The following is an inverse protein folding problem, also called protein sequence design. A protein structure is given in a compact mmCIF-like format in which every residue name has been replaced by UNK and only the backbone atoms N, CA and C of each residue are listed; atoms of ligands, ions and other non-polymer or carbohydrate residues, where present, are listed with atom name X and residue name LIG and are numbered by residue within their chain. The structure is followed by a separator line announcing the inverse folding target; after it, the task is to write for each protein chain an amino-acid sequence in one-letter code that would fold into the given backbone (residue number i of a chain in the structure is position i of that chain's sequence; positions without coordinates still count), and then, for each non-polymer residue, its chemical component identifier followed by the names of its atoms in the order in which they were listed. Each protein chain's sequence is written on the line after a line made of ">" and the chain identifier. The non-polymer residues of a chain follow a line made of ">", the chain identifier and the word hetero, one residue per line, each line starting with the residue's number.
data_IF_559209878957
#
_entry.id   IF_559209878957
#
_cell.length_a   1.000
_cell.length_b   1.000
_cell.length_c   1.000
_cell.angle_alpha   90.00
_cell.angle_beta   90.00
_cell.angle_gamma   90.00
#
_symmetry.space_group_name_H-M   'P 1'
#
loop_
_entity.id
_entity.type
_entity.pdbx_description
1 polymer ?
#
# COMPACT_ATOMS: atom_id res chain seq x y z
N UNK A 1 -31.29 16.19 6.17
CA UNK A 1 -30.16 15.48 7.27
C UNK A 1 -29.33 16.95 7.30
N UNK A 2 -29.03 17.18 8.66
CA UNK A 2 -28.13 17.95 8.82
C UNK A 2 -26.94 17.90 8.33
N UNK A 3 -26.23 18.73 7.45
CA UNK A 3 -25.12 18.91 6.34
C UNK A 3 -24.03 18.96 8.25
N UNK A 4 -23.41 18.14 7.97
CA UNK A 4 -22.63 17.70 9.38
C UNK A 4 -21.00 17.21 8.75
N UNK A 5 -20.72 18.71 8.99
CA UNK A 5 -19.43 18.73 8.09
C UNK A 5 -18.29 17.58 8.97
N UNK A 6 -17.85 17.01 8.10
CA UNK A 6 -16.86 15.57 9.22
C UNK A 6 -16.06 16.44 9.72
N UNK A 7 -16.12 15.84 11.49
CA UNK A 7 -14.79 16.41 12.42
C UNK A 7 -12.96 16.51 11.65
N UNK A 8 -12.09 17.20 11.78
CA UNK A 8 -11.22 17.56 11.13
C UNK A 8 -10.01 17.05 12.03
N UNK A 9 -9.15 16.60 11.74
CA UNK A 9 -7.49 16.60 11.95
C UNK A 9 -6.80 17.59 12.18
N UNK A 10 -5.93 17.43 12.82
CA UNK A 10 -4.90 18.90 13.39
C UNK A 10 -4.20 19.27 11.95
N UNK A 11 -4.21 18.81 10.76
CA UNK A 11 -3.59 18.82 9.55
C UNK A 11 -5.30 19.78 8.50
N UNK A 12 -6.38 19.61 8.96
CA UNK A 12 -7.52 19.96 8.31
C UNK A 12 -7.95 18.80 7.56
N UNK A 13 -7.47 17.52 7.55
CA UNK A 13 -8.41 16.53 6.77
C UNK A 13 -9.71 16.16 7.46
N UNK A 14 -10.59 15.50 6.76
CA UNK A 14 -11.80 15.12 7.27
C UNK A 14 -11.63 13.65 7.89
N UNK A 15 -11.98 13.18 8.91
CA UNK A 15 -11.92 12.00 9.61
C UNK A 15 -13.29 11.36 9.74
N UNK A 16 -13.59 10.40 8.94
CA UNK A 16 -14.63 9.28 8.74
C UNK A 16 -14.79 8.39 9.76
N UNK A 17 -15.40 7.35 9.45
CA UNK A 17 -15.49 6.13 10.40
C UNK A 17 -14.80 5.27 9.59
N UNK A 18 -14.10 4.26 9.85
CA UNK A 18 -13.66 2.98 9.69
C UNK A 18 -12.63 1.56 10.08
N UNK A 19 -13.01 0.68 9.55
CA UNK A 19 -12.93 -0.70 10.47
C UNK A 19 -12.17 -1.60 9.63
N UNK A 20 -11.30 -2.16 10.82
CA UNK A 20 -9.99 -3.26 10.37
C UNK A 20 -8.84 -2.50 10.59
N UNK A 21 -7.66 -3.44 10.12
CA UNK A 21 -6.81 -3.45 10.88
C UNK A 21 -6.15 -2.52 10.93
N UNK A 22 -6.08 -1.46 9.57
CA UNK A 22 -5.10 -0.76 8.97
C UNK A 22 -5.91 0.66 9.60
N UNK A 23 -6.98 1.30 10.09
CA UNK A 23 -7.60 1.98 11.04
C UNK A 23 -7.85 1.93 12.56
N UNK A 24 -7.92 0.54 12.63
CA UNK A 24 -8.06 0.44 14.26
C UNK A 24 -6.79 1.09 15.00
N UNK A 25 -6.81 1.24 16.43
CA UNK A 25 -5.86 1.68 17.11
C UNK A 25 -4.93 0.87 17.09
N UNK A 26 -4.00 1.31 17.76
CA UNK A 26 -2.69 0.44 18.29
C UNK A 26 -3.06 -0.58 19.41
N UNK A 27 -3.62 -0.17 20.29
CA UNK A 27 -4.50 -0.40 21.75
C UNK A 27 -5.15 -2.13 21.05
N UNK A 28 -6.09 -1.56 20.13
CA UNK A 28 -6.54 -3.25 19.91
C UNK A 28 -6.05 -3.94 18.68
N UNK A 29 -4.71 -3.65 18.45
CA UNK A 29 -3.32 -4.27 18.12
C UNK A 29 -3.47 -4.03 15.85
N UNK A 30 -4.70 -2.83 16.49
CA UNK A 30 -4.38 -2.43 14.75
C UNK A 30 -3.03 -1.62 14.59
N UNK A 31 -2.94 -1.02 13.00
CA UNK A 31 -2.14 0.05 12.85
C UNK A 31 -2.21 1.50 13.05
N UNK A 32 -3.30 1.86 13.10
CA UNK A 32 -4.23 2.97 13.88
C UNK A 32 -3.51 3.99 12.79
N UNK A 33 -3.99 3.97 11.64
CA UNK A 33 -3.92 5.03 10.67
C UNK A 33 -5.03 5.94 10.66
N UNK A 34 -5.06 7.24 10.94
CA UNK A 34 -6.26 7.77 10.96
C UNK A 34 -7.16 7.48 9.43
N UNK A 35 -8.37 7.64 9.78
CA UNK A 35 -9.10 7.40 9.15
C UNK A 35 -9.64 8.47 7.90
N UNK A 36 -8.76 8.76 7.22
CA UNK A 36 -8.57 9.80 6.61
C UNK A 36 -9.00 9.63 4.85
N UNK A 37 -9.49 9.99 3.56
CA UNK A 37 -9.64 9.65 2.53
C UNK A 37 -8.26 9.65 2.13
N UNK A 38 -7.37 10.24 1.97
CA UNK A 38 -5.95 10.25 1.64
C UNK A 38 -5.19 8.60 2.37
N UNK A 39 -5.46 8.37 3.42
CA UNK A 39 -5.26 7.25 4.53
C UNK A 39 -6.05 5.71 3.47
N UNK A 40 -7.42 6.14 3.03
CA UNK A 40 -7.87 4.69 2.34
C UNK A 40 -7.50 4.87 0.96
N UNK A 41 -7.59 6.08 0.56
CA UNK A 41 -6.79 6.14 -1.11
C UNK A 41 -5.19 5.44 -1.21
N UNK A 42 -4.45 5.29 -0.06
CA UNK A 42 -2.86 5.20 -0.47
C UNK A 42 -3.58 3.83 0.41
N UNK A 43 -3.76 2.95 1.08
CA UNK A 43 -4.14 1.54 1.45
C UNK A 43 -4.47 0.88 0.02
N UNK A 44 -6.19 1.30 -0.47
CA UNK A 44 -5.97 0.96 -1.64
C UNK A 44 -5.26 0.61 -2.80
N UNK A 45 -4.42 1.87 -2.83
CA UNK A 45 -3.31 1.96 -3.93
C UNK A 45 -2.65 0.47 -4.03
N UNK A 46 -1.76 0.32 -2.63
CA UNK A 46 -1.50 -0.51 -2.11
C UNK A 46 -1.55 -2.00 -2.59
N UNK A 47 -3.37 -2.12 -2.23
CA UNK A 47 -3.78 -2.97 -2.79
C UNK A 47 -3.86 -3.36 -4.43
N UNK A 48 -4.81 -2.75 -4.67
CA UNK A 48 -4.63 -2.34 -6.81
C UNK A 48 -3.37 -2.48 -7.14
N UNK A 49 -2.04 -2.26 -6.72
CA UNK A 49 -0.94 -2.12 -6.98
C UNK A 49 -0.23 -3.72 -7.12
N UNK A 50 -0.72 -4.80 -5.53
CA UNK A 50 -0.43 -5.90 -6.20
C UNK A 50 -1.39 -6.45 -7.24
N UNK A 51 -2.76 -6.17 -7.39
CA UNK A 51 -3.62 -6.77 -7.81
C UNK A 51 -3.31 -6.49 -9.26
N UNK A 52 -2.34 -5.41 -10.09
CA UNK A 52 -2.24 -4.91 -11.28
C UNK A 52 -0.83 -5.67 -11.64
N UNK A 53 0.22 -5.79 -10.81
CA UNK A 53 1.08 -6.67 -10.68
C UNK A 53 0.72 -7.89 -11.08
N UNK A 54 -0.14 -8.50 -11.15
CA UNK A 54 -0.92 -9.84 -10.84
C UNK A 54 -1.55 -9.87 -12.31
N UNK A 55 -2.17 -8.70 -12.63
CA UNK A 55 -3.22 -8.87 -13.84
C UNK A 55 -1.69 -9.00 -14.77
N UNK A 56 -0.55 -8.23 -15.25
CA UNK A 56 0.33 -8.28 -16.16
C UNK A 56 0.91 -9.46 -15.91
N UNK A 57 0.69 -10.61 -15.45
CA UNK A 57 0.96 -11.74 -15.92
C UNK A 57 -0.24 -12.40 -16.94
N UNK A 58 -1.55 -11.78 -16.95
CA UNK A 58 -2.12 -12.49 -18.07
C UNK A 58 -1.82 -12.47 -19.54
N UNK A 59 -2.82 -12.65 -20.15
CA UNK A 59 -2.75 -12.99 -22.08
C UNK A 59 -2.71 -11.32 -21.78
N UNK A 60 -1.83 -11.08 -23.04
CA UNK A 60 -1.68 -9.48 -23.12
C UNK A 60 -3.04 -8.55 -23.77
N UNK A 61 -3.62 -9.04 -24.75
CA UNK A 61 -4.81 -9.19 -24.90
C UNK A 61 -5.80 -8.68 -23.87
N UNK A 62 -5.60 -9.22 -22.32
CA UNK A 62 -7.06 -8.91 -21.91
C UNK A 62 -6.20 -7.88 -20.75
N UNK A 63 -4.75 -7.70 -20.29
CA UNK A 63 -4.26 -6.60 -19.71
C UNK A 63 -4.70 -5.57 -19.39
N UNK A 64 -5.26 -4.37 -20.66
CA UNK A 64 -5.24 -3.23 -20.36
C UNK A 64 -6.95 -2.95 -20.15
N UNK A 65 -7.95 -3.95 -20.45
CA UNK A 65 -9.10 -3.91 -20.11
C UNK A 65 -9.27 -4.26 -18.79
N UNK A 66 -8.53 -5.27 -18.20
CA UNK A 66 -8.28 -5.37 -16.42
C UNK A 66 -7.81 -4.48 -15.76
N UNK A 67 -6.90 -4.08 -16.28
CA UNK A 67 -5.77 -2.57 -15.28
C UNK A 67 -6.86 -1.71 -15.49
N UNK A 68 -7.92 -0.80 -16.61
CA UNK A 68 -8.81 0.03 -16.71
C UNK A 68 -9.57 -0.33 -15.88
N UNK A 69 -10.81 -1.80 -15.85
CA UNK A 69 -11.43 -1.64 -15.37
C UNK A 69 -11.63 -1.43 -13.75
N UNK A 70 -10.26 -2.05 -13.00
CA UNK A 70 -9.68 -1.94 -12.00
C UNK A 70 -9.68 -0.15 -11.91
N UNK A 71 -8.63 0.37 -12.22
CA UNK A 71 -8.89 1.62 -12.05
C UNK A 71 -10.15 2.58 -12.13
N UNK A 72 -11.36 2.48 -13.21
CA UNK A 72 -12.16 3.08 -13.08
C UNK A 72 -13.16 2.79 -11.87
N UNK A 73 -13.32 1.58 -11.27
CA UNK A 73 -14.23 1.15 -10.41
C UNK A 73 -13.55 1.89 -8.80
N UNK A 74 -12.51 2.37 -8.60
CA UNK A 74 -11.80 3.27 -7.68
C UNK A 74 -11.79 4.34 -7.92
N UNK A 75 -12.06 5.27 -9.00
CA UNK A 75 -12.07 6.81 -9.72
C UNK A 75 -13.65 6.50 -9.17
N UNK A 76 -14.89 5.61 -9.39
CA UNK A 76 -16.60 5.49 -9.14
C UNK A 76 -16.22 5.58 -7.87
N UNK A 77 -15.97 4.96 -6.96
CA UNK A 77 -15.20 4.68 -5.58
C UNK A 77 -14.78 5.67 -4.36
N UNK A 78 -14.25 6.83 -5.58
CA UNK A 78 -13.80 7.99 -5.14
C UNK A 78 -14.25 9.05 -4.90
N UNK A 79 -14.96 8.89 -6.55
CA UNK A 79 -16.19 10.06 -6.93
C UNK A 79 -17.17 10.67 -5.65
N UNK A 80 -17.73 9.15 -5.53
CA UNK A 80 -19.10 8.94 -4.37
C UNK A 80 -18.58 9.04 -3.16
N UNK A 81 -17.56 8.62 -2.83
CA UNK A 81 -16.87 9.59 -1.10
C UNK A 81 -16.58 11.06 -0.98
N UNK A 82 -15.58 11.55 -2.00
CA UNK A 82 -15.73 13.00 -2.22
C UNK A 82 -17.45 13.94 -2.86
N UNK A 83 -18.14 13.26 -2.79
CA UNK A 83 -19.34 13.90 -2.82
C UNK A 83 -20.19 13.60 -1.71
N UNK A 84 -20.11 12.53 -1.04
CA UNK A 84 -21.25 11.95 -0.37
C UNK A 84 -20.39 12.39 1.34
N UNK A 85 -19.17 12.35 1.29
CA UNK A 85 -18.46 12.52 2.92
C UNK A 85 -17.64 13.89 2.71
N UNK A 86 -17.43 14.73 1.91
CA UNK A 86 -16.55 15.87 1.68
C UNK A 86 -17.30 16.85 1.85
N UNK A 87 -18.65 16.99 1.43
CA UNK A 87 -19.23 17.88 1.14
C UNK A 87 -18.83 18.57 -0.09
N UNK A 88 -17.92 18.06 -1.48
CA UNK A 88 -17.60 18.61 -2.25
C UNK A 88 -18.44 18.60 -3.29
N UNK A 89 -19.76 19.26 -3.31
CA UNK A 89 -20.62 19.51 -4.43
C UNK A 89 -20.42 20.41 -5.60
N UNK A 90 -18.74 20.98 -5.68
CA UNK A 90 -18.63 21.42 -6.55
C UNK A 90 -18.01 20.69 -7.71
N UNK A 91 -18.08 20.07 -8.95
CA UNK A 91 -17.75 19.65 -9.95
C UNK A 91 -17.02 19.79 -10.36
N UNK A 92 -16.20 21.31 -10.57
CA UNK A 92 -14.42 21.70 -10.56
C UNK A 92 -13.44 21.62 -9.71
N UNK A 93 -13.66 21.11 -8.17
CA UNK A 93 -13.27 21.09 -7.11
C UNK A 93 -13.14 19.37 -7.41
N UNK A 94 -13.90 18.40 -7.19
CA UNK A 94 -14.24 16.83 -7.85
C UNK A 94 -13.13 16.73 -8.69
N UNK A 95 -13.34 17.11 -10.19
CA UNK A 95 -12.11 17.07 -11.00
C UNK A 95 -11.27 17.41 -11.12
N UNK A 96 -10.77 18.41 -10.17
CA UNK A 96 -8.89 18.62 -10.17
C UNK A 96 -8.59 17.15 -9.01
N UNK A 97 -9.39 16.91 -7.59
CA UNK A 97 -9.03 16.58 -6.75
C UNK A 97 -8.81 14.62 -6.96
N UNK A 98 -9.71 14.44 -8.72
CA UNK A 98 -9.37 12.86 -9.13
C UNK A 98 -8.36 13.18 -10.28
N UNK A 99 -7.88 13.96 -10.45
CA UNK A 99 -6.79 14.46 -11.77
C UNK A 99 -5.68 14.02 -10.64
N UNK A 100 -5.89 14.56 -9.33
CA UNK A 100 -4.43 14.54 -8.30
C UNK A 100 -4.38 13.58 -8.10
N UNK A 101 -5.84 12.84 -7.72
CA UNK A 101 -5.45 11.15 -7.41
C UNK A 101 -4.75 10.26 -8.20
N UNK A 102 -4.89 10.76 -9.62
CA UNK A 102 -4.55 9.68 -10.58
C UNK A 102 -3.26 9.83 -10.82
N UNK A 103 -2.19 11.23 -10.67
CA UNK A 103 -0.86 11.58 -10.64
C UNK A 103 -0.32 10.91 -9.36
N UNK A 104 -1.49 11.01 -8.53
CA UNK A 104 -0.53 10.48 -7.21
C UNK A 104 -0.61 8.67 -7.45
N UNK A 105 -1.69 8.00 -8.16
CA UNK A 105 -1.46 6.17 -8.47
C UNK A 105 -0.38 6.35 -9.05
N UNK A 106 -0.03 7.15 -10.50
CA UNK A 106 0.93 6.88 -10.98
C UNK A 106 2.53 6.63 -10.37
N UNK A 107 2.35 7.69 -9.41
CA UNK A 107 3.78 8.13 -8.29
C UNK A 107 3.78 6.68 -7.69
N UNK A 108 2.75 6.26 -6.94
CA UNK A 108 2.71 5.18 -6.00
C UNK A 108 3.04 3.55 -6.95
N UNK A 109 2.49 3.39 -7.97
CA UNK A 109 2.96 2.30 -8.79
C UNK A 109 4.65 2.44 -9.58
N UNK A 110 4.50 3.97 -9.99
CA UNK A 110 6.31 3.41 -9.87
C UNK A 110 6.81 3.46 -8.72
N UNK A 111 6.82 3.92 -8.02
CA UNK A 111 7.54 3.95 -6.58
C UNK A 111 7.72 2.12 -6.51
N UNK A 112 6.75 1.40 -6.26
CA UNK A 112 6.65 0.13 -5.95
C UNK A 112 7.14 -0.53 -7.31
N UNK A 113 6.74 -0.60 -8.45
CA UNK A 113 7.66 -0.94 -9.28
C UNK A 113 8.57 -1.01 -9.35
N UNK A 114 9.64 -0.08 -9.04
CA UNK A 114 10.57 0.23 -8.85
C UNK A 114 11.50 -0.88 -7.43
N UNK A 115 11.01 -0.97 -6.62
CA UNK A 115 11.44 -1.44 -4.93
C UNK A 115 10.90 -3.07 -5.83
N UNK A 116 10.13 -3.41 -6.28
CA UNK A 116 9.62 -5.25 -6.75
C UNK A 116 10.93 -5.44 -8.42
N UNK A 117 11.62 -4.23 -8.83
CA UNK A 117 12.42 -4.59 -10.24
C UNK A 117 13.62 -4.76 -9.52
N UNK A 118 13.97 -3.89 -8.29
CA UNK A 118 15.05 -4.12 -7.68
C UNK A 118 15.54 -5.60 -6.46
N UNK A 119 14.01 -6.29 -6.09
CA UNK A 119 14.06 -7.29 -5.54
C UNK A 119 14.61 -6.82 -4.24
N UNK A 120 13.86 -5.58 -3.17
CA UNK A 120 14.72 -5.25 -2.28
C UNK A 120 13.69 -4.59 -1.14
N UNK A 121 13.62 -5.31 -0.41
CA UNK A 121 12.97 -5.27 0.90
C UNK A 121 13.25 -3.31 1.53
N UNK A 122 14.37 -3.14 1.48
CA UNK A 122 14.59 -1.69 1.63
C UNK A 122 14.13 -0.89 1.23
N UNK A 123 13.77 -1.17 -0.37
CA UNK A 123 13.29 0.42 -1.51
C UNK A 123 11.62 -0.09 -1.54
N UNK A 124 11.56 -1.48 -1.58
CA UNK A 124 9.95 -2.18 -0.67
C UNK A 124 9.47 -0.37 0.50
N UNK A 125 10.40 -1.12 1.74
CA UNK A 125 9.66 -0.30 3.15
C UNK A 125 9.83 0.63 2.63
N UNK A 126 10.79 1.71 2.27
CA UNK A 126 11.31 3.41 1.78
C UNK A 126 9.82 3.87 0.60
N UNK A 127 9.01 2.63 -0.25
CA UNK A 127 8.38 3.32 -0.75
C UNK A 127 6.76 3.43 0.28
N UNK A 128 6.60 2.14 0.61
CA UNK A 128 6.02 1.92 1.73
C UNK A 128 5.89 3.14 2.56
N UNK A 129 6.77 3.64 3.22
CA UNK A 129 6.89 4.80 4.16
C UNK A 129 6.02 6.08 3.67
N UNK A 130 6.98 6.44 2.46
CA UNK A 130 6.64 7.87 1.30
C UNK A 130 5.03 7.91 1.71
N UNK A 131 4.00 6.73 1.16
CA UNK A 131 3.10 6.52 0.18
C UNK A 131 1.82 6.47 1.63
N UNK A 132 2.38 5.60 2.19
CA UNK A 132 0.99 4.81 3.10
C UNK A 132 1.10 5.53 4.62
N UNK A 133 2.73 5.53 5.05
CA UNK A 133 3.03 6.32 6.25
C UNK A 133 2.76 7.91 6.07
N UNK A 134 2.99 8.36 4.99
CA UNK A 134 3.09 10.10 5.11
C UNK A 134 4.25 10.80 5.10
N UNK A 135 5.46 9.85 4.47
CA UNK A 135 6.79 9.98 5.56
C UNK A 135 6.94 10.03 6.61
N UNK A 136 6.00 10.21 7.63
CA UNK A 136 6.54 10.51 8.73
C UNK A 136 7.67 9.45 9.90
N UNK A 137 8.60 10.53 9.92
CA UNK A 137 9.93 10.23 10.80
C UNK A 137 9.69 9.73 11.83
N UNK A 138 8.28 9.62 12.67
CA UNK A 138 7.96 9.06 13.80
C UNK A 138 7.36 7.91 13.42
N UNK A 139 7.31 7.18 12.42
CA UNK A 139 6.99 5.66 12.02
C UNK A 139 7.76 4.58 13.06
N UNK A 140 6.47 4.09 13.26
CA UNK A 140 6.74 2.57 13.92
C UNK A 140 7.81 1.52 13.27
N UNK A 141 9.08 1.05 13.33
CA UNK A 141 10.01 0.48 12.13
C UNK A 141 9.07 -1.02 12.31
N UNK A 142 8.42 -1.37 13.77
CA UNK A 142 7.89 -2.57 13.43
C UNK A 142 7.17 -2.48 12.42
N UNK A 143 6.06 -1.84 12.28
CA UNK A 143 4.85 -1.37 11.84
C UNK A 143 4.94 -1.04 10.03
N UNK A 144 6.50 -0.46 9.75
CA UNK A 144 6.97 -0.29 8.55
C UNK A 144 7.16 -1.94 8.30
N UNK A 145 8.03 -2.30 8.80
CA UNK A 145 8.52 -3.83 8.68
C UNK A 145 6.93 -4.63 8.21
N UNK A 146 6.31 -4.80 9.34
CA UNK A 146 4.96 -5.40 8.68
C UNK A 146 4.43 -5.39 7.79
N UNK A 147 3.63 -3.87 7.23
CA UNK A 147 3.28 -3.82 5.76
C UNK A 147 4.27 -4.07 4.94
N UNK A 148 5.33 -4.09 5.02
CA UNK A 148 6.66 -4.16 3.67
C UNK A 148 6.48 -5.80 3.38
N UNK A 149 6.53 -6.73 5.03
CA UNK A 149 6.48 -8.00 4.70
C UNK A 149 4.83 -8.69 4.16
N UNK A 150 3.84 -8.36 4.93
CA UNK A 150 2.69 -8.22 4.35
C UNK A 150 2.97 -8.21 2.66
N UNK A 151 3.08 -6.77 2.37
CA UNK A 151 2.95 -6.93 0.80
C UNK A 151 3.37 -8.01 -0.11
N UNK A 152 5.15 -8.33 0.76
CA UNK A 152 5.76 -9.07 -0.06
C UNK A 152 5.23 -10.60 -0.08
N UNK A 153 4.47 -11.12 0.98
CA UNK A 153 3.82 -12.09 0.87
C UNK A 153 2.42 -12.51 -0.02
N UNK A 154 1.74 -10.95 0.16
CA UNK A 154 0.56 -10.73 -0.89
C UNK A 154 0.76 -11.28 -2.25
N UNK A 155 2.23 -10.39 -2.41
CA UNK A 155 2.37 -10.34 -3.64
C UNK A 155 3.07 -12.00 -4.64
N UNK A 156 3.57 -12.89 -3.80
CA UNK A 156 3.86 -14.16 -3.58
C UNK A 156 2.52 -15.08 -3.67
N UNK A 157 1.92 -14.46 -3.23
CA UNK A 157 0.20 -15.17 -2.85
C UNK A 157 -0.73 -15.40 -4.31
N UNK A 158 -0.42 -14.09 -4.84
CA UNK A 158 -1.33 -13.72 -5.99
C UNK A 158 -0.38 -14.35 -6.78
N UNK A 159 0.60 -14.24 -7.42
CA UNK A 159 1.63 -14.68 -8.27
C UNK A 159 1.36 -16.57 -8.24
N UNK A 160 0.84 -16.86 -7.28
CA UNK A 160 0.82 -18.40 -7.35
C UNK A 160 -0.50 -18.55 -7.66
N UNK A 161 -1.35 -17.76 -7.96
CA UNK A 161 -2.90 -18.12 -8.02
C UNK A 161 -3.00 -17.84 -9.42
N UNK A 162 -4.01 -18.83 -10.11
CA UNK A 162 -4.21 -18.82 -11.45
C UNK A 162 -5.10 -18.19 -12.22
N UNK A 163 -5.05 -17.94 -13.33
CA UNK A 163 -5.96 -17.09 -14.32
C UNK A 163 -7.08 -16.87 -14.02
N UNK A 164 -7.91 -18.55 -14.43
CA UNK A 164 -9.27 -18.86 -14.12
C UNK A 164 -9.49 -18.08 -12.49
N UNK A 165 -9.01 -18.47 -11.46
CA UNK A 165 -9.13 -18.17 -9.98
C UNK A 165 -9.30 -16.09 -9.87
N UNK A 166 -8.70 -15.69 -10.91
CA UNK A 166 -8.34 -14.20 -10.36
C UNK A 166 -9.31 -13.78 -11.14
N UNK A 167 -9.98 -14.21 -12.66
CA UNK A 167 -10.61 -13.54 -13.47
C UNK A 167 -11.79 -14.14 -12.88
N UNK A 168 -12.60 -15.10 -12.17
CA UNK A 168 -13.64 -15.83 -11.36
C UNK A 168 -13.75 -14.53 -9.92
N UNK A 169 -12.79 -13.85 -9.65
CA UNK A 169 -12.81 -12.73 -8.57
C UNK A 169 -12.98 -13.46 -7.63
N UNK A 170 -11.67 -14.96 -7.10
CA UNK A 170 -11.99 -15.39 -6.19
C UNK A 170 -10.56 -14.79 -5.47
N UNK A 171 -10.25 -13.60 -5.51
CA UNK A 171 -9.30 -12.47 -4.46
C UNK A 171 -9.42 -12.51 -3.43
N UNK A 172 -8.74 -12.69 -2.46
CA UNK A 172 -8.99 -12.09 -1.14
C UNK A 172 -7.35 -11.25 -0.34
N UNK A 173 -7.15 -10.85 0.45
CA UNK A 173 -6.32 -10.68 0.92
C UNK A 173 -5.80 -10.69 2.41
N UNK A 174 -4.94 -11.39 2.77
CA UNK A 174 -4.68 -12.09 3.87
C UNK A 174 -4.74 -11.02 5.49
N UNK A 175 -4.58 -11.27 6.65
CA UNK A 175 -4.63 -10.45 7.43
C UNK A 175 -3.63 -9.63 7.56
N UNK A 176 -2.64 -8.41 7.90
CA UNK A 176 -1.60 -8.28 7.91
C UNK A 176 -1.09 -8.84 9.42
N UNK A 177 -2.02 -8.60 10.33
CA UNK A 177 -1.69 -8.84 11.64
C UNK A 177 -0.83 -10.45 11.93
N UNK A 178 -1.46 -11.30 10.93
CA UNK A 178 -0.24 -12.51 11.04
C UNK A 178 0.85 -12.78 10.91
N UNK A 179 1.81 -11.60 10.19
CA UNK A 179 3.43 -11.17 10.13
C UNK A 179 3.51 -11.10 10.70
N UNK A 180 3.21 -10.06 12.18
CA UNK A 180 3.82 -9.71 13.16
C UNK A 180 3.95 -10.78 13.87
N UNK A 181 3.60 -11.79 14.15
CA UNK A 181 4.01 -13.10 15.20
C UNK A 181 5.40 -13.43 14.16
N UNK A 182 5.32 -13.41 12.29
CA UNK A 182 6.66 -14.22 12.68
C UNK A 182 7.62 -13.15 12.70
N UNK A 183 7.95 -11.88 12.19
CA UNK A 183 8.93 -10.96 12.73
C UNK A 183 9.29 -10.51 13.47
N UNK A 184 8.17 -11.20 14.74
CA UNK A 184 8.78 -11.01 16.32
C UNK A 184 9.23 -12.13 16.14
N UNK A 185 10.11 -13.32 15.40
CA UNK A 185 10.65 -14.60 15.84
C UNK A 185 12.34 -14.10 15.49
N UNK A 186 12.96 -13.68 16.75
CA UNK A 186 14.62 -13.69 16.14
C UNK A 186 15.29 -14.45 15.19
N UNK A 187 15.76 -14.20 14.22
CA UNK A 187 16.46 -15.17 13.39
C UNK A 187 17.42 -15.74 14.44
N UNK A 188 18.08 -17.34 14.07
CA UNK A 188 18.65 -17.94 14.78
C UNK A 188 20.21 -17.10 14.10
N UNK A 189 20.75 -16.39 13.21
CA UNK A 189 21.71 -15.92 12.70
C UNK A 189 22.38 -14.57 13.27
N UNK A 190 20.80 -13.77 14.02
CA UNK A 190 20.67 -13.20 14.66
C UNK A 190 22.12 -12.97 15.52
N UNK A 191 22.05 -14.49 15.94
CA UNK A 191 22.85 -14.60 17.37
C UNK A 191 24.60 -15.35 17.01
N UNK A 192 24.76 -15.53 15.48
CA UNK A 192 25.95 -15.47 15.47
C UNK A 192 26.76 -14.15 15.34
N UNK A 193 27.62 -14.06 16.06
CA UNK A 193 28.42 -13.16 15.82
C UNK A 193 29.15 -13.07 14.50
N UNK A 194 29.17 -11.82 13.79
CA UNK A 194 29.87 -11.32 12.22
C UNK A 194 31.21 -11.78 12.72
N UNK A 195 32.14 -12.80 11.52
CA UNK A 195 33.22 -13.12 11.62
C UNK A 195 34.26 -11.99 10.93
N UNK A 196 35.26 -11.68 11.32
CA UNK A 196 36.25 -10.48 10.92
C UNK A 196 36.13 -10.75 9.15
N UNK A 197 36.33 -11.82 8.84
CA UNK A 197 36.02 -11.70 7.10
C UNK A 197 34.58 -11.65 6.47
N UNK A 198 33.01 -11.57 7.32
CA UNK A 198 32.14 -11.14 6.59
C UNK A 198 32.16 -9.56 7.29
N UNK A 199 32.98 -8.91 7.58
CA UNK A 199 33.15 -7.31 8.27
C UNK A 199 33.95 -6.91 6.82
N UNK A 200 34.79 -7.42 6.03
CA UNK A 200 35.39 -6.94 4.79
C UNK A 200 34.25 -6.49 3.92
N UNK A 201 34.59 -5.26 4.13
CA UNK A 201 33.50 -5.10 2.89
C UNK A 201 33.74 -5.13 1.57
N UNK A 202 33.07 -5.56 0.30
CA UNK A 202 33.60 -6.27 -0.94
C UNK A 202 34.34 -5.57 -1.38
N UNK A 203 35.76 -5.87 -2.09
CA UNK A 203 36.36 -5.05 -2.66
C UNK A 203 36.16 -4.74 -3.99
N UNK A 204 35.88 -3.14 -3.96
CA UNK A 204 34.92 -2.54 -5.23
C UNK A 204 36.42 -3.01 -6.17
N UNK A 205 36.18 -4.14 -6.83
CA UNK A 205 36.82 -4.28 -7.81
C UNK A 205 36.61 -3.23 -8.89
N UNK A 206 37.33 -2.01 -8.85
CA UNK A 206 37.76 -1.00 -10.02
C UNK A 206 37.86 -1.69 -10.78
N UNK A 207 37.86 -1.99 -12.30
CA UNK A 207 38.61 -1.36 -13.29
C UNK A 207 37.65 -1.04 -14.51
N UNK A 208 38.38 -0.10 -15.40
CA UNK A 208 37.98 1.66 -15.82
C UNK A 208 37.53 1.34 -16.68
#
# INVERSE_FOLDING_TARGET
>A
MEDRVPPMNAAGDHLGEGSGWWLESKSKGGLGLEATFNSWAQVLYLHMWMLTVRLRCFPKEYVRSWEQNLLDHFFYAAEDRMATWHGMSARGVRNKNLKDLWLQWRGCQLSYDEALAKESDIVMASAIWRNVFKANENVDVADLATVTAYTMRELQRLGNMTDAEISEGKVNFGEPRSITEILSKQSPAFRQHFTADELKAPELSGQP
#
